data_IF_822596646331
#
_entry.id   IF_822596646331
#
_cell.length_a   1.000
_cell.length_b   1.000
_cell.length_c   1.000
_cell.angle_alpha   90.00
_cell.angle_beta   90.00
_cell.angle_gamma   90.00
#
_symmetry.space_group_name_H-M   'P 1'
#
loop_
_entity.id
_entity.type
_entity.pdbx_description
1 polymer ?
#
# COMPACT_ATOMS: atom_id res chain seq x y z
N UNK A 1 -23.57 -1.90 -10.55
CA UNK A 1 -23.36 -1.78 -9.45
C UNK A 1 -24.87 -2.11 -8.67
N UNK A 2 -24.04 -3.38 -7.78
CA UNK A 2 -24.39 -4.03 -6.92
C UNK A 2 -24.36 -3.60 -5.30
N UNK A 3 -24.76 -4.42 -4.57
CA UNK A 3 -24.82 -4.31 -2.95
C UNK A 3 -23.42 -4.42 -2.54
N UNK A 4 -22.40 -5.80 -2.98
CA UNK A 4 -21.75 -6.01 -2.80
C UNK A 4 -20.03 -4.92 -2.99
N UNK A 5 -20.49 -4.13 -4.14
CA UNK A 5 -19.37 -2.54 -4.62
C UNK A 5 -19.78 -2.14 -3.39
N UNK A 6 -20.99 -1.35 -2.85
CA UNK A 6 -20.94 -0.61 -1.68
C UNK A 6 -20.23 -1.28 -0.44
N UNK A 7 -20.40 -2.38 -0.68
CA UNK A 7 -19.67 -2.72 0.93
C UNK A 7 -18.47 -3.21 0.69
N UNK A 8 -17.90 -3.36 -0.42
CA UNK A 8 -16.13 -2.64 -0.36
C UNK A 8 -15.70 -1.81 -0.27
N UNK A 9 -16.76 -0.98 -0.86
CA UNK A 9 -15.97 0.34 -0.84
C UNK A 9 -16.17 1.16 0.59
N UNK A 10 -17.17 1.16 1.47
CA UNK A 10 -17.19 1.48 2.64
C UNK A 10 -16.28 0.34 3.62
N UNK A 11 -15.69 -0.78 3.18
CA UNK A 11 -14.91 -1.43 4.20
C UNK A 11 -13.63 -0.94 3.51
N UNK A 12 -13.06 -0.78 2.25
CA UNK A 12 -12.17 0.16 2.10
C UNK A 12 -12.19 1.41 3.23
N UNK A 13 -12.72 1.92 2.45
CA UNK A 13 -12.69 3.82 3.02
C UNK A 13 -12.90 3.68 4.58
N UNK A 14 -13.67 3.05 5.31
CA UNK A 14 -13.74 2.34 7.01
C UNK A 14 -12.35 1.91 7.47
N UNK A 15 -12.21 1.50 7.00
CA UNK A 15 -11.05 0.42 6.75
C UNK A 15 -9.54 1.46 7.37
N UNK A 16 -9.05 2.35 5.96
CA UNK A 16 -8.15 3.34 6.22
C UNK A 16 -8.71 5.00 7.27
N UNK A 17 -9.67 4.90 7.12
CA UNK A 17 -10.43 5.89 8.59
C UNK A 17 -9.87 5.45 9.78
N UNK A 18 -10.24 4.24 10.22
CA UNK A 18 -9.72 3.39 11.35
C UNK A 18 -8.05 3.30 11.42
N UNK A 19 -7.69 2.63 10.61
CA UNK A 19 -6.27 2.45 10.58
C UNK A 19 -5.28 4.15 10.71
N UNK A 20 -5.61 4.96 9.87
CA UNK A 20 -5.21 6.76 10.77
C UNK A 20 -5.53 6.90 11.57
N UNK A 21 -6.96 6.92 12.00
CA UNK A 21 -7.11 7.54 13.71
C UNK A 21 -6.35 7.03 14.70
N UNK A 22 -6.10 5.38 14.64
CA UNK A 22 -5.42 4.85 15.28
C UNK A 22 -4.22 5.16 15.52
N UNK A 23 -3.84 5.49 13.91
CA UNK A 23 -2.09 5.82 14.23
C UNK A 23 -2.17 7.35 14.27
N UNK A 24 -2.75 8.48 14.44
CA UNK A 24 -2.69 9.60 14.86
C UNK A 24 -2.98 9.59 16.49
N UNK A 25 -3.50 8.90 17.14
CA UNK A 25 -4.23 9.01 18.63
C UNK A 25 -3.29 8.17 19.11
N UNK A 26 -2.28 7.02 18.79
CA UNK A 26 -1.50 6.28 19.19
C UNK A 26 0.13 6.98 19.28
N UNK A 27 0.23 7.42 17.95
CA UNK A 27 1.89 8.57 18.27
C UNK A 27 1.73 9.66 17.81
N UNK A 28 2.38 10.79 18.76
CA UNK A 28 2.74 11.77 18.37
C UNK A 28 3.89 12.37 17.60
N UNK A 29 4.21 11.89 16.98
CA UNK A 29 5.32 12.01 15.78
C UNK A 29 4.60 12.33 14.56
N UNK A 30 4.87 14.12 14.01
CA UNK A 30 4.38 14.35 12.86
C UNK A 30 5.32 13.34 11.86
N UNK A 31 6.29 12.77 11.64
CA UNK A 31 6.89 12.42 10.51
C UNK A 31 5.96 10.47 10.39
N UNK A 32 5.34 9.83 12.05
CA UNK A 32 4.86 8.50 12.05
C UNK A 32 3.42 9.18 11.51
N UNK A 33 2.70 10.27 11.51
CA UNK A 33 1.73 10.39 10.98
C UNK A 33 1.49 10.72 9.20
N UNK A 34 2.60 11.65 8.94
CA UNK A 34 2.81 11.35 7.79
C UNK A 34 2.64 10.00 7.17
N UNK A 35 4.08 9.41 7.60
CA UNK A 35 4.21 8.01 6.99
C UNK A 35 3.08 7.07 6.97
N UNK A 36 2.24 6.94 8.22
CA UNK A 36 1.08 6.27 7.85
C UNK A 36 0.10 6.80 6.71
N UNK A 37 0.02 8.52 6.79
CA UNK A 37 -0.86 9.22 6.00
C UNK A 37 -0.56 8.65 4.38
N UNK A 38 0.83 8.42 4.18
CA UNK A 38 1.23 7.90 2.56
C UNK A 38 1.05 6.58 2.29
N UNK A 39 0.93 5.48 3.43
CA UNK A 39 0.97 4.43 3.32
C UNK A 39 -0.62 4.02 3.13
N UNK A 40 -1.41 4.35 4.03
CA UNK A 40 -2.87 4.44 3.80
C UNK A 40 -3.15 4.89 2.28
N UNK A 41 -2.87 5.98 1.93
CA UNK A 41 -3.32 6.72 0.99
C UNK A 41 -2.00 5.72 -0.58
N UNK A 42 -1.80 4.97 -0.79
CA UNK A 42 -0.97 4.20 -1.65
C UNK A 42 -1.68 3.09 -1.87
N UNK A 43 -1.85 2.46 -0.47
CA UNK A 43 -2.52 1.26 -0.77
C UNK A 43 -4.45 1.35 -1.11
N UNK A 44 -4.64 2.56 -0.79
CA UNK A 44 -6.02 2.72 -1.23
C UNK A 44 -5.58 3.16 -2.90
N UNK A 45 -4.88 3.64 -3.34
CA UNK A 45 -4.93 4.18 -4.67
C UNK A 45 -4.44 2.56 -5.60
N UNK A 46 -3.69 1.79 -4.75
CA UNK A 46 -3.21 0.21 -5.59
C UNK A 46 -4.15 -0.14 -5.85
N UNK A 47 -5.43 -0.29 -4.46
CA UNK A 47 -6.88 -1.59 -4.87
C UNK A 47 -7.59 -0.26 -5.92
N UNK A 48 -7.60 0.59 -6.24
CA UNK A 48 -8.57 1.70 -6.62
C UNK A 48 -8.51 1.56 -8.07
N UNK A 49 -7.25 1.91 -8.53
CA UNK A 49 -6.48 1.52 -9.59
C UNK A 49 -6.48 0.19 -10.69
N UNK A 50 -6.54 -1.00 -9.44
CA UNK A 50 -6.11 -2.09 -9.82
C UNK A 50 -7.28 -2.64 -10.03
N UNK A 51 -8.57 -2.06 -9.39
CA UNK A 51 -10.15 -2.78 -9.47
C UNK A 51 -10.29 -1.91 -10.61
N UNK A 52 -10.35 -0.88 -10.93
CA UNK A 52 -10.66 -0.18 -12.05
C UNK A 52 -10.41 -0.07 -13.67
N UNK A 53 -9.00 -0.74 -13.69
CA UNK A 53 -8.77 -0.88 -14.90
C UNK A 53 -7.80 -2.34 -15.20
N UNK A 54 -7.58 -2.94 -14.02
CA UNK A 54 -6.60 -4.39 -14.10
C UNK A 54 -5.05 -3.38 -13.76
N UNK A 55 -4.41 -3.73 -13.35
CA UNK A 55 -3.10 -2.79 -13.40
C UNK A 55 -2.08 -3.69 -14.44
N UNK A 56 -2.03 -4.98 -14.09
CA UNK A 56 -1.44 -5.45 -15.58
C UNK A 56 -2.68 -6.33 -16.46
N UNK A 57 -2.29 -6.04 -17.68
CA UNK A 57 -3.08 -6.51 -18.61
C UNK A 57 -4.76 -5.72 -18.94
N UNK A 58 -6.05 -6.37 -18.19
CA UNK A 58 -7.21 -6.12 -17.73
C UNK A 58 -7.90 -6.82 -16.68
N UNK A 59 -8.96 -6.32 -16.21
CA UNK A 59 -9.44 -6.20 -15.16
C UNK A 59 -9.61 -7.97 -14.42
N UNK A 60 -9.62 -8.95 -15.29
CA UNK A 60 -10.10 -10.30 -14.68
C UNK A 60 -8.96 -10.90 -15.50
N UNK A 61 -7.65 -10.26 -15.66
CA UNK A 61 -5.98 -10.90 -15.46
C UNK A 61 -5.83 -11.64 -13.73
N UNK A 62 -5.51 -12.76 -13.84
CA UNK A 62 -5.34 -13.37 -12.18
C UNK A 62 -4.00 -12.72 -11.71
N UNK A 63 -3.13 -12.24 -12.72
CA UNK A 63 -1.73 -11.23 -11.92
C UNK A 63 -2.28 -9.69 -11.28
N UNK A 64 -3.44 -9.33 -12.16
CA UNK A 64 -3.52 -8.58 -10.31
C UNK A 64 -3.86 -8.77 -9.03
N UNK A 65 -3.96 -10.26 -8.93
CA UNK A 65 -3.86 -10.71 -7.31
C UNK A 65 -2.29 -10.58 -6.28
N UNK A 66 -1.47 -9.65 -7.46
CA UNK A 66 -0.04 -9.17 -6.86
C UNK A 66 -0.43 -8.57 -5.95
N UNK A 67 -1.18 -7.03 -6.82
CA UNK A 67 -1.55 -6.15 -5.68
C UNK A 67 -1.97 -6.59 -4.89
N UNK A 68 -2.56 -7.87 -4.41
CA UNK A 68 -3.52 -8.05 -3.46
C UNK A 68 -2.66 -8.17 -1.97
N UNK A 69 -1.34 -9.33 -2.80
CA UNK A 69 -0.40 -9.54 -1.76
C UNK A 69 0.74 -8.30 -1.66
N UNK A 70 0.77 -7.04 -2.14
CA UNK A 70 1.26 -5.86 -1.65
C UNK A 70 0.60 -5.53 -0.31
N UNK A 71 -0.89 -5.03 -0.84
CA UNK A 71 -1.86 -4.73 0.38
C UNK A 71 -1.33 -6.09 1.75
N UNK A 72 -1.47 -7.25 1.59
CA UNK A 72 -1.40 -7.97 2.67
C UNK A 72 0.12 -7.98 3.49
N UNK A 73 0.83 -7.68 2.63
CA UNK A 73 2.54 -7.56 3.19
C UNK A 73 2.28 -6.43 3.88
N UNK A 74 1.85 -4.93 3.37
CA UNK A 74 1.66 -3.75 4.26
C UNK A 74 0.94 -4.16 5.47
N UNK A 75 -0.30 -4.84 5.28
CA UNK A 75 -1.24 -4.64 6.53
C UNK A 75 -0.57 -5.94 7.59
N UNK A 76 -0.63 -6.89 6.87
CA UNK A 76 -0.19 -8.11 7.86
C UNK A 76 1.60 -7.63 8.95
N UNK A 77 2.32 -6.76 7.41
CA UNK A 77 3.68 -6.38 8.22
C UNK A 77 3.67 -5.19 9.37
N UNK A 78 1.98 -4.37 9.06
CA UNK A 78 2.06 -3.70 10.31
C UNK A 78 1.61 -4.35 11.35
N UNK A 79 0.97 -5.56 11.55
CA UNK A 79 0.11 -6.29 12.45
C UNK A 79 1.20 -6.75 12.85
N UNK A 80 1.85 -7.50 12.86
CA UNK A 80 3.03 -8.16 13.42
C UNK A 80 4.05 -7.73 14.02
N UNK A 81 4.34 -6.19 13.45
CA UNK A 81 5.07 -4.83 13.93
C UNK A 81 4.78 -3.99 15.13
N UNK A 82 2.91 -4.47 15.27
CA UNK A 82 2.32 -3.91 16.35
C UNK A 82 2.37 -2.23 15.82
N UNK A 83 2.43 -1.65 14.74
CA UNK A 83 2.57 -0.64 14.07
C UNK A 83 3.77 0.32 14.98
N UNK A 84 4.70 -0.64 15.36
CA UNK A 84 6.58 0.33 15.85
C UNK A 84 6.85 0.68 14.49
N UNK A 85 7.84 2.16 14.70
CA UNK A 85 8.36 2.55 13.46
C UNK A 85 8.77 1.64 13.08
N UNK A 86 9.90 1.16 13.33
CA UNK A 86 11.26 -0.06 13.19
C UNK A 86 10.21 -1.04 12.46
N UNK A 87 9.84 -1.27 12.88
CA UNK A 87 9.36 -2.79 12.57
C UNK A 87 8.27 -2.14 10.84
N UNK A 88 7.84 -0.80 10.88
CA UNK A 88 7.17 -0.62 9.61
C UNK A 88 7.86 0.16 8.76
N UNK A 89 9.04 0.36 8.39
CA UNK A 89 10.00 0.66 7.90
C UNK A 89 10.77 -0.81 7.45
N UNK A 90 10.54 -1.97 7.79
CA UNK A 90 10.30 -2.94 7.03
C UNK A 90 9.32 -3.80 6.38
N UNK A 91 8.00 -3.01 6.96
CA UNK A 91 6.67 -3.83 6.55
C UNK A 91 6.56 -2.90 4.73
N UNK A 92 6.88 -2.03 4.87
CA UNK A 92 6.97 -0.91 4.19
C UNK A 92 8.12 -1.15 2.97
N UNK A 93 9.13 -1.56 2.99
CA UNK A 93 9.95 -2.38 2.38
C UNK A 93 9.22 -3.41 1.67
N UNK A 94 9.13 -4.11 2.29
CA UNK A 94 8.60 -5.44 1.96
C UNK A 94 7.30 -5.12 0.71
N UNK A 95 7.06 -4.09 0.80
CA UNK A 95 5.40 -4.10 0.27
C UNK A 95 6.39 -3.15 -1.24
N UNK A 96 7.13 -1.95 -0.89
CA UNK A 96 7.99 -1.72 -2.49
C UNK A 96 8.30 -3.06 -2.95
N UNK A 97 9.02 -3.64 -2.44
CA UNK A 97 9.63 -5.11 -3.09
C UNK A 97 8.99 -5.94 -3.47
N UNK A 98 7.79 -5.98 -3.04
CA UNK A 98 6.50 -6.84 -3.82
C UNK A 98 5.55 -5.99 -4.87
N UNK A 99 5.33 -4.70 -4.51
CA UNK A 99 5.28 -4.12 -6.05
C UNK A 99 5.85 -3.74 -7.04
N UNK A 100 7.08 -3.47 -6.68
CA UNK A 100 8.38 -4.05 -7.94
C UNK A 100 8.56 -5.17 -8.97
N UNK A 101 8.63 -6.12 -7.60
CA UNK A 101 8.34 -7.42 -8.61
C UNK A 101 7.51 -7.82 -9.42
N UNK A 102 6.09 -7.07 -9.24
CA UNK A 102 4.97 -7.18 -10.16
C UNK A 102 5.24 -6.57 -11.85
N UNK A 103 6.28 -6.20 -11.96
CA UNK A 103 6.77 -5.34 -13.34
C UNK A 103 7.48 -6.75 -13.80
N UNK A 104 7.75 -7.70 -13.26
CA UNK A 104 8.19 -8.62 -14.30
C UNK A 104 7.86 -9.90 -15.17
N UNK A 105 6.11 -9.77 -14.67
CA UNK A 105 5.33 -10.09 -15.67
C UNK A 105 4.87 -9.59 -17.08
N UNK A 106 4.92 -8.03 -16.55
CA UNK A 106 4.53 -7.21 -17.70
C UNK A 106 5.19 -7.43 -18.99
N UNK A 107 6.03 -8.06 -19.49
CA UNK A 107 6.85 -7.50 -20.32
C UNK A 107 6.12 -7.60 -21.74
N UNK A 108 4.80 -8.34 -22.06
CA UNK A 108 4.35 -8.95 -22.77
C UNK A 108 2.91 -7.15 -23.25
N UNK A 109 2.86 -6.81 -22.15
CA UNK A 109 1.99 -5.17 -21.84
C UNK A 109 2.59 -3.85 -22.73
N UNK A 110 3.40 -4.10 -23.09
CA UNK A 110 4.33 -2.82 -23.49
C UNK A 110 5.00 -1.83 -22.75
N UNK A 111 5.34 -0.95 -23.78
CA UNK A 111 7.02 -0.81 -22.53
C UNK A 111 6.61 0.69 -21.46
N UNK A 112 5.18 0.66 -21.25
CA UNK A 112 5.01 1.61 -20.72
C UNK A 112 4.04 1.30 -19.10
N UNK A 113 3.82 -0.29 -19.20
CA UNK A 113 3.05 -0.42 -18.20
C UNK A 113 3.97 -0.97 -16.84
N UNK A 114 5.26 -1.65 -17.15
CA UNK A 114 6.32 -1.95 -16.30
C UNK A 114 6.77 -0.24 -15.44
N UNK A 115 6.98 0.53 -16.16
CA UNK A 115 7.36 1.96 -15.59
C UNK A 115 6.60 2.67 -14.70
N UNK A 116 4.90 2.49 -15.03
CA UNK A 116 3.85 2.87 -14.18
C UNK A 116 3.90 2.30 -13.18
N UNK A 117 3.74 0.50 -12.89
CA UNK A 117 3.84 -0.60 -11.80
C UNK A 117 5.04 -0.34 -11.07
N UNK A 118 6.35 0.16 -11.33
CA UNK A 118 7.22 0.63 -10.43
C UNK A 118 6.90 1.76 -10.16
N UNK A 119 6.33 2.62 -10.39
CA UNK A 119 6.32 4.12 -9.69
C UNK A 119 5.50 3.66 -8.54
N UNK A 120 4.23 3.11 -8.59
CA UNK A 120 3.84 3.02 -7.30
C UNK A 120 4.79 1.95 -6.17
N UNK A 121 6.11 2.03 -6.50
CA UNK A 121 6.49 1.30 -5.27
C UNK A 121 7.23 2.23 -4.27
N UNK A 122 7.40 3.71 -5.03
CA UNK A 122 7.92 4.99 -4.84
C UNK A 122 7.47 5.44 -3.22
N UNK A 123 5.77 5.34 -3.44
CA UNK A 123 5.16 6.19 -2.04
C UNK A 123 5.18 5.11 -0.89
N UNK A 124 5.73 3.82 -1.12
CA UNK A 124 5.87 2.84 -0.11
C UNK A 124 6.99 2.92 0.13
N UNK A 125 8.25 3.14 -0.42
CA UNK A 125 9.87 3.56 -0.29
C UNK A 125 9.49 5.23 0.97
N UNK A 126 8.51 6.00 0.64
CA UNK A 126 8.68 7.23 0.92
C UNK A 126 7.94 7.28 2.61
N UNK A 127 6.96 6.40 2.92
CA UNK A 127 6.49 5.45 3.88
C UNK A 127 7.48 5.40 4.59
N UNK A 128 8.30 4.64 4.57
CA UNK A 128 9.55 3.84 4.95
C UNK A 128 10.17 4.33 5.52
N UNK A 129 10.57 5.76 4.41
CA UNK A 129 11.91 7.00 5.34
C UNK A 129 11.20 7.66 6.51
N UNK A 130 9.67 8.02 6.26
CA UNK A 130 8.90 8.57 7.14
C UNK A 130 8.76 7.70 8.71
N UNK A 131 9.00 6.58 8.27
CA UNK A 131 8.89 5.53 9.74
C UNK A 131 10.15 5.36 10.45
N UNK A 132 10.96 5.94 9.29
CA UNK A 132 12.56 5.54 9.82
C UNK A 132 12.50 7.03 10.96
N UNK A 133 12.49 8.13 10.01
CA UNK A 133 12.72 9.18 10.41
C UNK A 133 12.05 9.56 12.31
N UNK A 134 10.54 8.94 11.97
CA UNK A 134 9.60 8.99 13.55
C UNK A 134 10.59 8.18 14.59
N UNK A 135 11.32 6.88 14.24
CA UNK A 135 12.22 6.06 15.01
C UNK A 135 13.45 6.66 15.61
N UNK A 136 13.94 7.89 14.90
CA UNK A 136 14.88 8.89 15.52
C UNK A 136 14.87 10.11 15.86
N UNK A 137 13.20 10.03 16.69
CA UNK A 137 12.59 11.12 17.12
C UNK A 137 12.03 10.58 18.91
N UNK A 138 12.16 9.53 18.77
CA UNK A 138 12.02 8.87 20.22
C UNK A 138 12.94 8.31 20.91
#
# INVERSE_FOLDING_TARGET
MGAIDFLAAGVLIGGIGLVFELAVRTHRSSAYRAGAGVALLTAFLTIWVNLAVGMIGDEGNPLNLIFAGVIAVAGIGGLLTRFRPGGMVRAMLAAAAVQAAAMLPTRAEGPRTAPLIGAFALPWLLAAALFRAAGRQG
#
